data_IF_294886067949
#
_entry.id   IF_294886067949
#
_cell.length_a   1.000
_cell.length_b   1.000
_cell.length_c   1.000
_cell.angle_alpha   90.00
_cell.angle_beta   90.00
_cell.angle_gamma   90.00
#
_symmetry.space_group_name_H-M   'P 1'
#
loop_
_entity.id
_entity.type
_entity.pdbx_description
1 polymer ?
#
# COMPACT_ATOMS: atom_id res chain seq x y z
N UNK A 1 -33.28 -25.96 -14.33
CA UNK A 1 -33.28 -24.60 -13.64
C UNK A 1 -32.93 -24.64 -12.42
N UNK A 2 -32.10 -24.63 -11.46
CA UNK A 2 -31.95 -24.35 -10.49
C UNK A 2 -31.87 -23.26 -9.60
N UNK A 3 -32.82 -23.05 -9.16
CA UNK A 3 -32.82 -21.38 -8.77
C UNK A 3 -32.23 -21.44 -7.22
N UNK A 4 -31.47 -20.85 -7.17
CA UNK A 4 -30.42 -20.80 -5.83
C UNK A 4 -31.32 -19.28 -5.31
N UNK A 5 -31.23 -20.50 -3.22
CA UNK A 5 -32.30 -19.76 -2.53
C UNK A 5 -31.35 -19.15 -1.61
N UNK A 6 -30.92 -17.69 -2.12
CA UNK A 6 -30.34 -16.66 -1.37
C UNK A 6 -31.32 -16.80 0.30
N UNK A 7 -30.53 -17.17 1.46
CA UNK A 7 -30.87 -17.28 2.59
C UNK A 7 -31.59 -16.06 2.76
N UNK A 8 -33.12 -15.96 3.44
CA UNK A 8 -33.39 -14.70 3.90
C UNK A 8 -32.78 -14.94 5.11
N UNK A 9 -31.70 -13.53 5.52
CA UNK A 9 -31.32 -12.97 7.04
C UNK A 9 -32.24 -13.15 7.79
N UNK A 10 -32.42 -13.79 9.03
CA UNK A 10 -33.21 -13.95 9.81
C UNK A 10 -32.92 -12.82 10.89
N UNK A 11 -33.92 -11.85 11.08
CA UNK A 11 -34.19 -10.65 11.43
C UNK A 11 -34.22 -11.19 12.93
N UNK A 12 -34.42 -12.16 13.36
CA UNK A 12 -35.17 -12.50 15.34
C UNK A 12 -34.13 -13.25 15.77
N UNK A 13 -32.77 -13.30 15.08
CA UNK A 13 -31.87 -13.91 15.66
C UNK A 13 -30.56 -12.99 15.75
N UNK A 14 -29.98 -13.19 17.02
CA UNK A 14 -28.75 -12.51 17.43
C UNK A 14 -27.67 -13.17 16.91
N UNK A 15 -26.39 -12.14 15.57
CA UNK A 15 -25.77 -12.86 15.01
C UNK A 15 -24.90 -13.47 16.39
N UNK A 16 -24.25 -14.35 15.88
CA UNK A 16 -23.51 -15.33 16.65
C UNK A 16 -21.63 -14.83 16.37
N UNK A 17 -20.78 -14.94 17.40
CA UNK A 17 -19.69 -14.53 17.45
C UNK A 17 -18.63 -15.44 17.78
N UNK A 18 -17.93 -15.64 16.58
CA UNK A 18 -16.60 -17.13 17.05
C UNK A 18 -15.37 -16.23 16.75
N UNK A 19 -14.89 -15.71 17.59
CA UNK A 19 -13.79 -14.97 17.64
C UNK A 19 -13.08 -14.36 16.14
N UNK A 20 -14.18 -14.80 15.01
CA UNK A 20 -13.06 -14.18 13.95
C UNK A 20 -14.33 -12.82 12.79
N UNK A 21 -13.97 -12.33 12.04
CA UNK A 21 -14.72 -11.61 11.39
C UNK A 21 -15.34 -10.66 12.02
N UNK A 22 -14.83 -10.01 12.98
CA UNK A 22 -15.38 -8.84 14.28
C UNK A 22 -15.99 -7.60 13.54
N UNK A 23 -15.74 -7.25 12.72
CA UNK A 23 -15.99 -5.97 12.09
C UNK A 23 -17.32 -6.20 11.75
N UNK A 24 -17.74 -7.05 10.85
CA UNK A 24 -18.64 -7.67 10.28
C UNK A 24 -20.00 -8.23 11.01
N UNK A 25 -19.51 -8.64 12.68
CA UNK A 25 -20.43 -9.55 13.30
C UNK A 25 -20.94 -7.71 14.55
N UNK A 26 -20.30 -7.04 14.55
CA UNK A 26 -20.25 -5.86 15.07
C UNK A 26 -21.50 -4.72 14.52
N UNK A 27 -21.12 -5.03 12.56
CA UNK A 27 -22.34 -4.25 12.29
C UNK A 27 -23.10 -4.58 12.67
N UNK A 28 -23.38 -6.04 11.90
CA UNK A 28 -24.66 -6.91 12.14
C UNK A 28 -25.35 -6.95 13.72
N UNK A 29 -24.72 -6.85 15.42
CA UNK A 29 -25.24 -7.03 16.46
C UNK A 29 -25.18 -5.60 16.53
N UNK A 30 -24.87 -4.53 16.27
CA UNK A 30 -25.42 -2.95 16.12
C UNK A 30 -26.93 -3.01 15.70
N UNK A 31 -26.93 -3.14 14.38
CA UNK A 31 -28.14 -3.61 13.34
C UNK A 31 -29.54 -4.10 14.42
N UNK A 32 -29.08 -5.38 15.04
CA UNK A 32 -30.11 -6.35 15.69
C UNK A 32 -30.12 -5.47 16.97
N UNK A 33 -29.89 -5.01 17.76
CA UNK A 33 -30.28 -4.11 18.92
C UNK A 33 -31.15 -3.27 18.72
N UNK A 34 -30.32 -2.42 17.61
CA UNK A 34 -31.50 -1.43 17.41
C UNK A 34 -32.75 -1.70 16.95
N UNK A 35 -32.94 -2.95 15.85
CA UNK A 35 -33.98 -3.51 15.35
C UNK A 35 -35.19 -4.26 16.20
N UNK A 36 -34.19 -4.64 17.40
CA UNK A 36 -35.34 -4.65 18.74
C UNK A 36 -35.58 -4.02 19.49
N UNK A 37 -34.95 -2.90 19.91
CA UNK A 37 -35.14 -1.99 21.04
C UNK A 37 -34.11 -0.66 20.81
N UNK A 38 -34.36 0.46 20.48
CA UNK A 38 -33.30 1.59 20.39
C UNK A 38 -32.91 1.82 21.91
N UNK A 39 -33.28 1.58 22.71
CA UNK A 39 -32.66 2.20 24.18
C UNK A 39 -32.15 0.89 24.45
N UNK A 40 -31.71 -0.24 24.07
CA UNK A 40 -31.28 -1.35 24.43
C UNK A 40 -29.83 -1.09 24.34
N UNK A 41 -29.71 -0.43 22.70
CA UNK A 41 -28.37 0.03 22.22
C UNK A 41 -27.83 1.24 22.54
N UNK A 42 -28.65 2.08 23.19
CA UNK A 42 -28.29 2.93 24.19
C UNK A 42 -27.49 3.08 25.35
N UNK A 43 -28.20 1.80 26.36
CA UNK A 43 -27.37 1.25 27.57
C UNK A 43 -26.23 0.68 26.82
N UNK A 44 -26.02 0.40 26.18
CA UNK A 44 -24.45 -0.55 25.40
C UNK A 44 -23.46 0.72 25.14
N UNK A 45 -24.16 1.87 24.39
CA UNK A 45 -22.76 2.86 24.51
C UNK A 45 -22.49 3.54 25.29
N UNK A 46 -24.01 4.13 26.47
CA UNK A 46 -23.60 4.84 27.28
C UNK A 46 -22.98 4.33 28.54
N UNK A 47 -23.77 3.31 28.67
CA UNK A 47 -23.49 2.35 30.30
C UNK A 47 -25.14 2.73 30.82
N UNK A 48 -25.45 2.00 31.94
CA UNK A 48 -26.77 2.19 32.82
C UNK A 48 -27.10 3.53 33.68
N UNK A 49 -27.24 3.98 33.78
CA UNK A 49 -27.45 5.18 34.76
C UNK A 49 -26.67 4.27 36.40
N UNK A 50 -26.09 5.46 36.33
CA UNK A 50 -24.36 4.87 37.73
C UNK A 50 -25.61 5.08 39.12
N UNK A 51 -25.26 4.72 40.20
CA UNK A 51 -25.78 3.93 41.05
C UNK A 51 -24.90 4.49 42.32
N UNK A 52 -25.35 4.59 43.46
CA UNK A 52 -25.41 4.60 44.64
C UNK A 52 -25.28 3.30 45.02
N UNK A 53 -24.67 2.53 45.71
CA UNK A 53 -25.02 1.34 46.24
C UNK A 53 -26.10 1.00 47.30
N UNK A 54 -26.46 2.16 47.92
CA UNK A 54 -27.12 1.81 49.81
C UNK A 54 -28.55 1.07 49.23
N UNK A 55 -29.26 1.90 48.18
CA UNK A 55 -30.84 1.23 48.18
C UNK A 55 -31.26 1.01 47.09
N UNK A 56 -31.72 -0.09 46.83
CA UNK A 56 -32.51 -0.89 45.57
C UNK A 56 -33.91 -0.39 45.47
N UNK A 57 -34.66 -0.29 47.00
CA UNK A 57 -35.60 0.21 47.14
C UNK A 57 -36.31 1.46 46.63
N UNK A 58 -34.85 2.76 46.49
CA UNK A 58 -35.51 3.94 46.25
C UNK A 58 -35.42 4.38 45.20
N UNK A 59 -35.16 3.27 44.43
CA UNK A 59 -34.73 3.33 43.00
C UNK A 59 -36.29 3.82 41.73
N UNK A 60 -36.29 4.80 41.04
CA UNK A 60 -36.84 5.54 40.54
C UNK A 60 -37.20 4.28 39.51
N UNK A 61 -38.38 4.77 38.51
CA UNK A 61 -38.84 3.62 37.41
C UNK A 61 -37.49 3.81 36.42
N UNK A 62 -37.21 4.65 35.96
CA UNK A 62 -35.87 5.26 34.95
C UNK A 62 -34.80 4.26 35.45
N UNK A 63 -34.11 4.52 36.48
CA UNK A 63 -32.72 3.59 37.13
C UNK A 63 -33.51 2.17 37.26
N UNK A 64 -34.50 1.31 37.81
CA UNK A 64 -35.25 -0.25 37.34
C UNK A 64 -35.22 -0.28 36.06
N UNK A 65 -35.67 0.52 34.86
CA UNK A 65 -35.35 0.55 33.50
C UNK A 65 -34.38 0.09 32.98
N UNK A 66 -33.23 1.13 33.25
CA UNK A 66 -32.02 1.21 33.00
C UNK A 66 -31.07 -0.10 33.56
N UNK A 67 -31.26 -0.18 34.52
CA UNK A 67 -30.79 -1.86 34.60
C UNK A 67 -31.14 -2.85 34.26
N UNK A 68 -32.71 -3.30 33.61
CA UNK A 68 -33.41 -3.95 33.36
C UNK A 68 -32.85 -4.45 32.18
N UNK A 69 -32.51 -3.22 31.45
CA UNK A 69 -32.15 -3.42 29.66
C UNK A 69 -30.55 -3.16 29.84
N UNK A 70 -29.39 -2.79 30.77
CA UNK A 70 -28.48 -3.40 30.66
C UNK A 70 -28.31 -4.68 31.10
N UNK A 71 -29.46 -5.37 32.11
CA UNK A 71 -28.93 -7.20 32.27
C UNK A 71 -29.55 -7.67 30.43
N UNK A 72 -30.84 -7.13 30.20
CA UNK A 72 -31.21 -7.64 28.92
C UNK A 72 -29.90 -7.12 27.85
N UNK A 73 -29.13 -6.43 27.57
CA UNK A 73 -27.71 -6.35 26.78
C UNK A 73 -26.78 -7.22 26.73
N UNK A 74 -26.70 -7.10 28.47
CA UNK A 74 -25.65 -8.48 28.68
C UNK A 74 -26.09 -9.67 28.23
N UNK A 75 -26.86 -10.18 28.40
CA UNK A 75 -27.66 -11.45 27.72
C UNK A 75 -27.67 -11.38 26.30
N UNK A 76 -28.26 -10.36 25.86
CA UNK A 76 -28.07 -10.39 23.67
C UNK A 76 -26.24 -10.78 23.76
N UNK A 77 -25.41 -9.81 24.32
CA UNK A 77 -24.28 -10.11 23.78
C UNK A 77 -23.89 -11.71 24.08
N UNK A 78 -23.86 -11.95 25.61
CA UNK A 78 -23.17 -12.96 26.26
C UNK A 78 -23.62 -14.53 25.52
N UNK A 79 -24.85 -14.27 24.97
CA UNK A 79 -25.71 -15.69 24.30
C UNK A 79 -25.07 -15.76 22.96
N UNK A 80 -24.61 -14.89 21.95
CA UNK A 80 -23.99 -15.03 20.94
C UNK A 80 -22.87 -15.69 20.91
N UNK A 81 -22.09 -15.41 21.41
CA UNK A 81 -20.35 -15.52 22.21
C UNK A 81 -19.92 -17.55 22.01
N UNK A 82 -19.12 -17.56 21.76
CA UNK A 82 -18.69 -18.62 22.34
C UNK A 82 -17.83 -18.85 23.48
N UNK A 83 -17.63 -20.28 24.05
CA UNK A 83 -17.17 -19.91 25.48
C UNK A 83 -15.55 -19.14 25.56
N UNK A 84 -15.01 -19.31 24.15
CA UNK A 84 -13.53 -18.41 24.75
C UNK A 84 -13.51 -16.55 24.61
N UNK A 85 -14.65 -16.42 24.04
CA UNK A 85 -15.38 -14.91 23.84
C UNK A 85 -16.09 -14.54 25.13
N UNK A 86 -16.45 -15.67 26.01
CA UNK A 86 -17.30 -15.55 26.87
C UNK A 86 -16.14 -14.96 27.92
N UNK A 87 -15.55 -15.93 28.33
CA UNK A 87 -14.41 -16.25 29.32
C UNK A 87 -13.53 -14.53 28.99
N UNK A 88 -13.37 -13.71 28.20
CA UNK A 88 -13.06 -12.67 28.15
C UNK A 88 -13.51 -11.56 28.84
N UNK A 89 -14.60 -11.38 28.84
CA UNK A 89 -15.76 -10.69 29.30
C UNK A 89 -16.88 -10.96 30.97
N UNK A 90 -16.00 -12.38 31.08
CA UNK A 90 -16.95 -12.94 32.81
C UNK A 90 -16.59 -11.89 33.65
N UNK A 91 -15.61 -10.94 33.71
CA UNK A 91 -15.77 -10.07 35.26
C UNK A 91 -15.99 -8.55 34.71
N UNK A 92 -16.98 -8.27 33.24
CA UNK A 92 -17.72 -7.26 33.11
C UNK A 92 -19.10 -7.16 33.65
N UNK A 93 -19.34 -6.12 34.40
CA UNK A 93 -20.48 -5.54 35.10
C UNK A 93 -21.89 -4.91 34.05
N UNK A 94 -21.50 -4.50 33.01
CA UNK A 94 -22.07 -3.52 32.08
C UNK A 94 -22.16 -3.98 30.61
N UNK A 95 -23.20 -4.14 30.09
CA UNK A 95 -23.05 -4.28 28.60
C UNK A 95 -21.98 -3.05 28.06
N UNK A 96 -21.67 -2.13 28.50
CA UNK A 96 -20.79 -1.29 28.21
C UNK A 96 -19.13 -1.84 27.87
N UNK A 97 -19.17 -2.18 28.81
CA UNK A 97 -18.10 -3.05 29.44
C UNK A 97 -17.97 -4.54 28.72
N UNK A 98 -18.81 -4.82 28.47
CA UNK A 98 -18.65 -6.26 27.56
C UNK A 98 -18.32 -5.83 26.26
N UNK A 99 -19.11 -4.77 25.55
CA UNK A 99 -19.11 -3.76 24.39
C UNK A 99 -17.84 -3.43 24.30
N UNK A 100 -16.76 -2.74 25.00
CA UNK A 100 -15.43 -1.87 25.06
C UNK A 100 -14.16 -2.76 25.24
N UNK A 101 -14.85 -3.93 25.90
CA UNK A 101 -13.81 -5.39 26.16
C UNK A 101 -13.68 -5.67 24.71
N UNK A 102 -14.62 -6.35 24.34
CA UNK A 102 -14.89 -6.75 22.58
C UNK A 102 -13.67 -5.86 21.42
N UNK A 103 -14.22 -4.66 21.87
CA UNK A 103 -13.73 -3.13 20.76
C UNK A 103 -12.22 -3.58 21.03
N UNK A 104 -11.62 -3.76 22.28
CA UNK A 104 -10.46 -3.77 22.36
C UNK A 104 -9.53 -4.41 21.97
N UNK A 105 -10.30 -6.03 21.96
CA UNK A 105 -9.47 -7.02 21.79
C UNK A 105 -9.22 -7.13 20.22
N UNK A 106 -11.01 -7.05 19.74
CA UNK A 106 -10.65 -7.28 18.10
C UNK A 106 -10.62 -5.75 17.31
N UNK A 107 -9.94 -4.36 18.07
CA UNK A 107 -9.58 -3.59 17.18
C UNK A 107 -8.80 -3.28 17.63
N UNK A 108 -8.04 -3.20 18.70
CA UNK A 108 -6.99 -2.59 19.78
C UNK A 108 -7.69 -1.89 20.32
N UNK A 109 -6.77 -1.24 21.55
CA UNK A 109 -7.00 0.17 22.40
C UNK A 109 -6.89 1.18 21.69
N UNK A 110 -7.76 1.93 21.98
CA UNK A 110 -7.58 3.66 21.54
C UNK A 110 -6.15 3.89 21.08
N UNK A 111 -5.05 4.07 21.61
CA UNK A 111 -4.21 4.50 21.51
C UNK A 111 -3.49 3.49 20.16
N UNK A 112 -4.08 1.86 20.19
CA UNK A 112 -3.68 1.91 18.67
C UNK A 112 -4.65 2.13 17.38
N UNK A 113 -5.80 2.61 18.00
CA UNK A 113 -6.45 2.86 16.57
C UNK A 113 -5.92 4.12 16.52
N UNK A 114 -5.04 4.95 17.28
CA UNK A 114 -4.49 6.30 17.10
C UNK A 114 -3.69 6.25 16.16
N UNK A 115 -2.01 5.36 17.28
CA UNK A 115 -1.05 5.23 16.02
C UNK A 115 -1.50 4.61 15.06
N UNK A 116 -2.74 4.19 14.66
CA UNK A 116 -2.70 3.44 13.26
C UNK A 116 -3.19 4.46 12.21
N UNK A 117 -4.18 5.38 12.88
CA UNK A 117 -4.48 6.51 12.53
C UNK A 117 -3.37 7.48 11.57
N UNK A 118 -2.29 7.85 12.79
CA UNK A 118 -1.52 8.49 12.19
C UNK A 118 -0.48 8.48 11.23
N UNK A 119 -0.46 6.63 11.46
CA UNK A 119 -0.03 6.07 10.40
C UNK A 119 -0.55 6.14 8.96
N UNK A 120 -1.77 6.13 8.78
CA UNK A 120 -2.56 6.26 7.85
C UNK A 120 -2.46 7.33 7.34
N UNK A 121 -2.72 8.35 8.12
CA UNK A 121 -2.26 9.68 7.73
C UNK A 121 -1.30 10.04 7.20
N UNK A 122 0.02 9.61 7.63
CA UNK A 122 1.48 10.05 7.02
C UNK A 122 1.33 9.25 5.61
N UNK A 123 0.59 7.66 5.32
CA UNK A 123 0.63 7.18 4.19
C UNK A 123 -0.43 8.12 2.89
N UNK A 124 -1.28 8.67 3.53
CA UNK A 124 -1.92 9.97 2.83
C UNK A 124 -1.33 11.19 2.39
N UNK A 125 -0.80 11.62 3.14
CA UNK A 125 0.27 12.76 3.09
C UNK A 125 1.02 12.61 2.04
N UNK A 126 2.11 11.55 2.55
CA UNK A 126 3.31 10.92 1.70
C UNK A 126 2.61 10.19 0.05
N UNK A 127 1.37 9.90 0.13
CA UNK A 127 0.95 9.75 -1.03
C UNK A 127 1.37 10.00 -2.47
N UNK A 128 1.54 9.81 -3.42
CA UNK A 128 1.99 10.05 -4.81
C UNK A 128 1.60 9.00 -5.80
N UNK A 129 1.27 9.55 -7.07
CA UNK A 129 1.24 8.61 -8.32
C UNK A 129 2.68 8.11 -8.38
N UNK A 130 2.49 6.70 -8.41
CA UNK A 130 4.57 6.17 -8.48
C UNK A 130 4.67 6.05 -10.12
N UNK A 131 5.87 5.76 -10.77
CA UNK A 131 6.44 6.01 -11.65
C UNK A 131 5.70 4.96 -12.69
N UNK A 132 5.39 5.21 -13.99
CA UNK A 132 4.63 4.28 -15.11
C UNK A 132 3.40 3.66 -14.46
N UNK A 133 2.73 4.18 -13.34
CA UNK A 133 1.66 3.94 -12.85
C UNK A 133 -0.04 4.99 -13.64
N UNK A 134 -0.95 4.09 -13.90
CA UNK A 134 -1.63 4.81 -14.49
C UNK A 134 -2.99 6.08 -13.22
N UNK A 135 -3.52 6.51 -14.10
CA UNK A 135 -4.46 7.51 -13.08
C UNK A 135 -5.69 6.73 -12.19
N UNK A 136 -5.80 5.81 -12.87
CA UNK A 136 -7.07 4.71 -12.49
C UNK A 136 -5.97 3.46 -11.35
N UNK A 137 -5.07 3.20 -11.65
CA UNK A 137 -4.41 2.27 -10.83
C UNK A 137 -4.09 3.10 -8.93
N UNK A 138 -3.46 4.56 -9.28
CA UNK A 138 -3.30 5.58 -8.49
C UNK A 138 -4.82 5.80 -7.67
N UNK A 139 -6.10 6.15 -8.26
CA UNK A 139 -6.99 6.50 -7.56
C UNK A 139 -7.22 5.51 -6.74
N UNK A 140 -7.23 3.89 -7.28
CA UNK A 140 -7.30 2.72 -6.81
C UNK A 140 -7.01 2.81 -5.48
N UNK A 141 -5.40 2.48 -5.43
CA UNK A 141 -4.64 3.09 -4.41
C UNK A 141 -5.29 3.55 -3.31
N UNK A 142 -5.49 4.88 -3.54
CA UNK A 142 -5.71 6.18 -3.17
C UNK A 142 -7.23 5.98 -2.52
N UNK A 143 -8.18 5.18 -2.89
CA UNK A 143 -9.66 5.13 -2.60
C UNK A 143 -9.31 3.88 -1.67
N UNK A 144 -8.43 2.83 -1.64
CA UNK A 144 -8.13 1.91 -0.13
C UNK A 144 -7.28 2.33 0.98
N UNK A 145 -6.79 3.35 0.60
CA UNK A 145 -6.19 3.95 2.07
C UNK A 145 -6.98 5.35 2.56
N UNK A 146 -7.84 6.03 1.76
CA UNK A 146 -9.10 6.50 2.17
C UNK A 146 -10.56 5.72 3.03
N UNK A 147 -10.73 4.83 2.62
CA UNK A 147 -11.58 3.71 3.29
C UNK A 147 -10.51 2.83 4.41
N UNK A 148 -9.61 2.68 4.68
CA UNK A 148 -8.57 2.40 6.03
C UNK A 148 -9.17 3.60 6.74
N UNK A 149 -8.78 4.65 6.43
CA UNK A 149 -8.91 5.70 7.48
C UNK A 149 -10.82 6.03 7.77
N UNK A 150 -11.62 5.97 7.06
CA UNK A 150 -12.84 5.98 7.49
C UNK A 150 -13.64 4.95 8.09
N UNK A 151 -12.78 3.44 8.24
CA UNK A 151 -12.80 2.48 8.85
C UNK A 151 -12.26 2.98 10.69
N UNK A 152 -11.57 3.75 10.72
CA UNK A 152 -11.08 4.13 12.22
C UNK A 152 -11.98 5.27 12.21
N UNK A 153 -12.79 5.62 11.84
CA UNK A 153 -13.90 7.19 12.58
C UNK A 153 -13.16 8.26 11.32
N UNK A 154 -11.96 8.46 10.59
CA UNK A 154 -11.61 9.57 10.15
C UNK A 154 -12.38 9.72 8.95
N UNK A 155 -12.82 10.71 9.01
CA UNK A 155 -13.56 11.00 7.24
C UNK A 155 -13.01 12.81 6.92
N UNK A 156 -12.88 12.43 5.49
CA UNK A 156 -11.85 13.58 5.44
C UNK A 156 -13.08 14.17 4.48
N UNK A 157 -12.96 15.60 4.20
CA UNK A 157 -14.48 16.24 3.20
C UNK A 157 -13.82 16.42 1.49
N UNK A 158 -14.39 15.88 1.09
CA UNK A 158 -14.12 15.46 -0.15
C UNK A 158 -13.18 16.97 -1.01
N UNK A 159 -13.02 18.03 -0.14
CA UNK A 159 -12.21 19.28 -0.93
C UNK A 159 -11.10 18.81 -0.50
N UNK A 160 -10.57 18.10 0.61
CA UNK A 160 -9.17 18.12 0.77
C UNK A 160 -8.72 16.31 -0.17
N UNK A 161 -9.72 15.62 0.16
CA UNK A 161 -9.50 14.07 -1.22
C UNK A 161 -8.94 15.12 -2.37
N UNK A 162 -9.92 15.87 -3.30
CA UNK A 162 -9.87 16.27 -4.31
C UNK A 162 -8.46 16.97 -4.60
N UNK A 163 -8.23 17.64 -3.56
CA UNK A 163 -6.58 18.66 -3.02
C UNK A 163 -5.49 17.55 -3.26
N UNK A 164 -5.66 16.35 -2.12
CA UNK A 164 -4.60 15.63 -2.21
C UNK A 164 -4.00 14.39 -3.54
N UNK A 165 -5.74 14.36 -4.48
CA UNK A 165 -5.41 13.39 -5.57
C UNK A 165 -4.69 14.77 -6.91
N UNK A 166 -4.80 16.06 -6.79
CA UNK A 166 -4.17 16.83 -7.49
C UNK A 166 -2.55 17.14 -7.48
N UNK A 167 -2.41 17.15 -5.76
CA UNK A 167 -1.04 17.24 -5.55
C UNK A 167 0.06 16.10 -5.46
N UNK A 168 -0.76 14.43 -5.72
CA UNK A 168 0.09 13.56 -5.94
C UNK A 168 -0.03 13.03 -7.22
N UNK A 169 -0.03 14.17 -8.63
CA UNK A 169 0.05 13.78 -9.66
C UNK A 169 1.78 14.17 -10.19
N UNK A 170 2.25 14.01 -10.99
CA UNK A 170 3.23 13.95 -11.66
C UNK A 170 3.54 15.44 -11.94
N UNK A 171 4.76 15.82 -12.39
CA UNK A 171 5.33 17.31 -12.49
C UNK A 171 5.05 17.59 -13.99
N UNK A 172 4.59 16.29 -15.04
CA UNK A 172 3.95 16.81 -16.31
C UNK A 172 2.66 16.69 -16.31
N UNK A 173 2.12 16.95 -15.19
CA UNK A 173 0.18 17.27 -14.74
C UNK A 173 0.34 18.71 -14.19
N UNK A 174 0.97 19.38 -14.19
CA UNK A 174 1.13 20.97 -13.66
C UNK A 174 0.16 21.69 -14.31
N UNK A 175 0.00 21.52 -15.30
CA UNK A 175 -0.95 22.56 -16.67
C UNK A 175 -2.19 21.78 -16.37
N UNK A 176 -2.31 20.69 -16.38
CA UNK A 176 -4.17 20.52 -16.06
C UNK A 176 -4.22 20.43 -14.92
N UNK A 177 -3.16 20.66 -13.87
CA UNK A 177 -3.84 20.84 -12.07
C UNK A 177 -3.90 22.47 -12.24
N UNK A 178 -3.60 23.21 -12.60
CA UNK A 178 -3.58 24.57 -12.23
C UNK A 178 -4.89 25.01 -12.84
N UNK A 179 -5.15 24.57 -14.34
CA UNK A 179 -6.34 24.68 -15.35
C UNK A 179 -7.35 24.08 -14.41
N UNK A 180 -7.51 22.79 -13.90
CA UNK A 180 -8.64 22.55 -12.91
C UNK A 180 -8.57 23.58 -11.87
N UNK A 181 -7.54 23.54 -10.85
CA UNK A 181 -7.78 24.77 -9.88
C UNK A 181 -8.28 25.96 -10.11
N UNK A 182 -8.36 26.41 -11.05
CA UNK A 182 -8.49 27.55 -11.93
C UNK A 182 -10.07 28.14 -12.33
N UNK A 183 -10.34 26.81 -12.50
CA UNK A 183 -11.72 26.50 -13.54
C UNK A 183 -12.80 26.25 -12.67
N UNK A 184 -12.75 24.90 -10.93
CA UNK A 184 -13.14 24.51 -10.55
C UNK A 184 -13.16 24.69 -9.00
N UNK A 185 -14.17 24.93 -8.20
CA UNK A 185 -14.45 24.98 -7.36
C UNK A 185 -13.71 23.24 -5.93
N UNK A 186 -12.86 22.68 -5.53
CA UNK A 186 -12.21 21.85 -5.15
C UNK A 186 -13.32 21.45 -4.37
N UNK A 187 -14.50 22.22 -3.52
CA UNK A 187 -15.19 21.90 -2.37
C UNK A 187 -16.49 21.37 -2.84
N UNK A 188 -17.00 21.43 -4.16
CA UNK A 188 -18.38 21.20 -4.54
C UNK A 188 -17.86 20.13 -5.78
N UNK A 189 -16.77 20.30 -6.50
CA UNK A 189 -16.50 19.02 -7.64
C UNK A 189 -16.43 17.50 -6.81
N UNK A 190 -17.33 16.82 -7.39
CA UNK A 190 -17.42 15.09 -7.43
C UNK A 190 -15.99 14.98 -7.49
N UNK A 191 -15.72 13.79 -6.62
CA UNK A 191 -14.24 13.09 -7.12
C UNK A 191 -14.13 12.72 -8.97
N UNK A 192 -15.45 11.83 -8.81
CA UNK A 192 -15.72 10.87 -10.07
C UNK A 192 -15.18 12.17 -11.33
N UNK A 193 -15.92 13.05 -10.85
CA UNK A 193 -15.74 13.90 -12.11
C UNK A 193 -14.29 14.39 -12.34
N UNK A 194 -13.75 14.76 -11.65
CA UNK A 194 -12.40 14.86 -11.36
C UNK A 194 -11.69 13.86 -11.93
N UNK A 195 -11.47 12.67 -11.36
CA UNK A 195 -10.41 11.45 -11.92
C UNK A 195 -11.10 11.12 -12.92
N UNK A 196 -12.71 11.85 -13.91
CA UNK A 196 -12.77 11.49 -15.46
C UNK A 196 -12.03 12.76 -16.22
N UNK A 197 -11.96 13.86 -15.68
CA UNK A 197 -11.04 14.83 -16.36
C UNK A 197 -9.40 14.60 -16.52
N UNK A 198 -9.17 13.12 -15.30
CA UNK A 198 -7.66 12.91 -15.44
C UNK A 198 -7.79 11.86 -16.59
N UNK A 199 -8.08 11.24 -16.32
CA UNK A 199 -8.20 9.89 -17.08
C UNK A 199 -8.44 10.08 -18.31
N UNK A 200 -9.34 11.52 -18.90
CA UNK A 200 -9.80 11.59 -20.60
C UNK A 200 -8.20 12.45 -20.89
N UNK A 201 -7.34 13.44 -19.57
CA UNK A 201 -6.28 14.08 -20.02
C UNK A 201 -5.28 12.67 -20.32
N UNK A 202 -5.05 11.53 -19.32
CA UNK A 202 -4.36 10.27 -19.52
C UNK A 202 -4.52 9.98 -21.08
N UNK A 203 -5.36 9.85 -21.65
CA UNK A 203 -5.96 9.33 -22.83
C UNK A 203 -5.35 10.09 -23.90
N UNK A 204 -5.34 11.71 -23.87
CA UNK A 204 -4.37 12.38 -24.61
C UNK A 204 -3.21 12.72 -24.74
N UNK A 205 -2.76 12.82 -23.65
CA UNK A 205 -0.94 12.31 -23.56
C UNK A 205 -0.92 10.74 -24.21
N UNK A 206 -1.30 9.87 -24.39
CA UNK A 206 -0.95 8.76 -24.55
C UNK A 206 -1.41 8.43 -26.42
N UNK A 207 -2.09 9.19 -26.68
CA UNK A 207 -2.03 9.84 -28.17
C UNK A 207 -1.06 10.27 -28.89
N UNK A 208 -1.21 11.79 -28.16
CA UNK A 208 0.62 12.80 -28.77
C UNK A 208 1.73 12.05 -28.65
N UNK A 209 1.93 11.24 -27.97
CA UNK A 209 3.15 10.34 -27.40
C UNK A 209 3.44 9.20 -28.46
N UNK A 210 2.52 9.11 -28.99
CA UNK A 210 2.17 7.53 -30.08
C UNK A 210 2.56 8.57 -31.58
N UNK A 211 1.82 9.86 -31.67
CA UNK A 211 2.19 10.35 -32.74
C UNK A 211 3.67 10.92 -32.36
N UNK A 212 4.26 11.30 -31.69
CA UNK A 212 5.57 12.03 -31.66
C UNK A 212 6.60 11.29 -31.87
N UNK A 213 6.43 9.24 -31.33
CA UNK A 213 7.20 8.63 -31.85
C UNK A 213 7.19 8.23 -33.28
N UNK A 214 6.01 8.34 -34.00
CA UNK A 214 5.63 8.32 -35.50
C UNK A 214 6.24 8.85 -36.13
N UNK A 215 6.41 10.28 -36.12
CA UNK A 215 6.85 11.27 -36.64
C UNK A 215 8.23 11.11 -36.36
N UNK A 216 9.07 10.77 -34.90
CA UNK A 216 10.32 10.94 -34.77
C UNK A 216 11.01 10.22 -35.62
N UNK A 217 10.37 8.94 -35.85
CA UNK A 217 10.76 7.69 -36.92
C UNK A 217 10.45 8.22 -38.22
N UNK A 218 9.39 8.65 -38.52
CA UNK A 218 9.49 9.25 -40.19
C UNK A 218 10.47 10.04 -40.02
N UNK A 219 11.33 11.27 -39.40
CA UNK A 219 11.84 12.33 -39.79
C UNK A 219 13.27 11.72 -40.08
N UNK A 220 13.84 10.74 -39.42
CA UNK A 220 15.21 9.86 -39.96
C UNK A 220 15.53 9.37 -41.16
N UNK A 221 14.61 9.59 -42.04
CA UNK A 221 14.83 9.21 -43.51
C UNK A 221 14.39 10.10 -44.18
N UNK A 222 14.52 10.99 -44.48
CA UNK A 222 14.50 11.91 -45.41
C UNK A 222 16.19 13.14 -45.91
N UNK A 223 16.84 12.18 -46.02
CA UNK A 223 18.12 13.26 -47.02
C UNK A 223 17.39 13.44 -48.38
N UNK A 224 17.30 14.52 -48.07
CA UNK A 224 16.45 14.83 -49.67
C UNK A 224 17.25 15.15 -50.61
N UNK A 225 17.60 14.67 -51.28
CA UNK A 225 18.47 14.44 -52.47
C UNK A 225 18.06 15.67 -53.37
N UNK A 226 18.54 17.06 -53.68
CA UNK A 226 18.14 17.96 -54.44
C UNK A 226 18.89 17.23 -55.90
N UNK A 227 18.23 16.49 -56.66
CA UNK A 227 19.02 16.26 -57.93
C UNK A 227 19.12 18.05 -58.33
N UNK A 228 20.34 18.38 -58.30
CA UNK A 228 20.27 19.88 -59.10
C UNK A 228 21.61 19.41 -59.89
N UNK A 229 21.35 18.71 -61.78
CA UNK A 229 22.30 18.58 -62.51
C UNK A 229 22.87 20.51 -62.93
N UNK A 230 23.83 20.25 -62.68
CA UNK A 230 24.77 22.20 -62.70
C UNK A 230 25.96 21.44 -62.82
N UNK A 231 26.45 21.62 -63.90
CA UNK A 231 28.21 21.26 -64.28
C UNK A 231 28.66 22.25 -63.66
N UNK A 232 29.79 22.19 -62.63
CA UNK A 232 30.80 23.01 -62.43
C UNK A 232 31.51 22.65 -61.48
N UNK A 233 32.70 21.70 -61.38
CA UNK A 233 33.27 21.21 -60.46
C UNK A 233 33.88 22.57 -59.42
N UNK A 234 34.39 22.82 -58.62
CA UNK A 234 34.92 23.95 -58.04
C UNK A 234 36.10 23.30 -57.71
N UNK A 235 36.95 24.36 -58.02
CA UNK A 235 38.87 23.80 -57.43
C UNK A 235 38.88 23.27 -56.17
N UNK A 236 37.61 23.61 -55.28
CA UNK A 236 37.78 23.20 -53.85
C UNK A 236 38.34 21.61 -53.86
N UNK A 237 37.21 21.32 -54.00
CA UNK A 237 36.76 19.42 -54.10
C UNK A 237 37.79 18.76 -54.69
N UNK A 238 38.79 19.46 -55.55
CA UNK A 238 39.82 18.70 -56.11
C UNK A 238 41.14 19.25 -55.20
N UNK A 239 41.41 19.86 -54.16
CA UNK A 239 42.26 20.69 -53.09
C UNK A 239 42.04 19.49 -52.34
N UNK A 240 40.82 19.24 -51.63
CA UNK A 240 40.17 18.13 -50.60
C UNK A 240 40.42 16.93 -50.51
N UNK A 241 40.11 16.29 -51.69
CA UNK A 241 40.71 14.99 -52.60
C UNK A 241 42.57 15.03 -52.55
N UNK A 242 43.26 16.28 -52.89
CA UNK A 242 44.45 15.67 -52.56
C UNK A 242 44.80 15.23 -51.20
N UNK A 243 44.37 16.61 -50.48
CA UNK A 243 44.69 16.15 -48.91
C UNK A 243 44.39 14.95 -48.37
N UNK A 244 43.32 14.33 -48.86
CA UNK A 244 42.85 13.65 -48.36
C UNK A 244 43.57 12.06 -48.90
N UNK A 245 43.93 11.99 -50.07
CA UNK A 245 45.07 11.07 -51.15
C UNK A 245 46.21 11.18 -49.83
N UNK A 246 46.58 12.42 -49.72
CA UNK A 246 47.99 12.25 -48.79
C UNK A 246 48.16 11.82 -47.55
N UNK A 247 46.86 12.17 -47.19
CA UNK A 247 46.60 11.55 -45.40
C UNK A 247 46.42 9.87 -45.70
N UNK A 248 45.58 9.54 -46.57
CA UNK A 248 45.96 7.94 -46.74
C UNK A 248 47.30 7.38 -47.39
N UNK A 249 48.19 8.07 -47.84
CA UNK A 249 49.71 7.33 -48.13
C UNK A 249 50.49 8.02 -47.23
N UNK A 250 50.46 8.68 -46.22
CA UNK A 250 51.23 9.04 -45.13
C UNK A 250 50.76 8.10 -44.11
N UNK A 251 49.33 7.28 -43.90
CA UNK A 251 48.80 6.08 -42.81
C UNK A 251 49.46 4.42 -43.36
N UNK A 252 49.06 4.55 -44.71
CA UNK A 252 50.39 3.23 -45.44
C UNK A 252 51.91 3.50 -44.77
N UNK A 253 52.45 4.42 -45.12
CA UNK A 253 53.99 4.15 -44.52
C UNK A 253 54.08 4.21 -43.06
N UNK A 254 53.51 4.39 -42.22
CA UNK A 254 53.29 4.01 -40.91
C UNK A 254 53.17 2.71 -40.53
N UNK A 255 52.69 2.02 -41.19
CA UNK A 255 52.24 0.30 -41.17
C UNK A 255 53.51 -0.52 -41.93
N UNK A 256 53.73 0.23 -42.88
CA UNK A 256 55.07 -0.95 -43.22
C UNK A 256 56.51 -1.03 -42.50
N UNK A 257 56.95 0.31 -41.40
CA UNK A 257 57.89 0.15 -41.09
C UNK A 257 57.51 -0.58 -39.62
N UNK A 258 56.85 -0.68 -38.89
CA UNK A 258 56.43 -1.77 -38.13
C UNK A 258 56.47 -3.44 -38.47
N UNK A 259 56.29 -3.50 -39.70
CA UNK A 259 56.48 -5.26 -40.55
C UNK A 259 57.81 -5.57 -40.79
N UNK A 260 59.04 -5.18 -40.39
CA UNK A 260 60.61 -5.47 -41.04
C UNK A 260 61.60 -5.55 -39.49
N UNK A 261 60.81 -5.25 -38.34
CA UNK A 261 61.77 -5.33 -37.06
C UNK A 261 61.58 -6.96 -36.02
N UNK A 262 60.88 -7.71 -36.67
CA UNK A 262 60.69 -8.88 -36.01
C UNK A 262 60.88 -10.01 -36.78
N UNK A 263 62.26 -10.36 -36.79
CA UNK A 263 62.54 -11.26 -37.41
C UNK A 263 64.60 -12.32 -36.60
N UNK A 264 64.35 -12.65 -35.82
CA UNK A 264 65.42 -13.50 -35.12
C UNK A 264 65.15 -14.18 -33.47
N UNK A 265 65.30 -15.13 -34.09
CA UNK A 265 64.18 -16.55 -32.59
C UNK A 265 65.45 -16.59 -31.54
N UNK A 266 65.13 -17.22 -30.96
CA UNK A 266 64.24 -18.02 -30.79
C UNK A 266 63.78 -18.80 -28.80
N UNK A 267 62.86 -19.76 -29.11
CA UNK A 267 62.27 -20.51 -27.65
C UNK A 267 61.73 -19.79 -26.50
N UNK A 268 60.23 -20.73 -25.94
CA UNK A 268 60.13 -21.83 -25.91
C UNK A 268 58.72 -22.29 -25.56
N UNK A 269 57.78 -23.39 -25.87
CA UNK A 269 56.82 -24.37 -25.43
C UNK A 269 56.32 -23.74 -24.04
N UNK A 270 55.63 -23.79 -23.26
CA UNK A 270 53.97 -23.90 -23.67
C UNK A 270 52.78 -23.97 -22.45
N UNK A 271 51.71 -23.89 -22.13
CA UNK A 271 50.86 -24.06 -23.40
C UNK A 271 49.04 -23.90 -22.86
N UNK A 272 48.33 -23.16 -23.77
CA UNK A 272 46.51 -23.38 -22.99
C UNK A 272 46.11 -22.81 -22.00
N UNK A 273 45.30 -21.90 -22.18
CA UNK A 273 44.55 -20.96 -21.50
C UNK A 273 43.37 -21.01 -22.34
N UNK A 274 42.30 -21.49 -22.37
CA UNK A 274 40.91 -20.93 -23.38
C UNK A 274 40.04 -22.52 -21.89
N UNK A 275 39.13 -22.37 -21.47
CA UNK A 275 37.92 -20.61 -21.88
C UNK A 275 36.68 -21.32 -21.73
N UNK A 276 36.03 -19.96 -21.22
CA UNK A 276 34.79 -20.19 -21.13
C UNK A 276 33.82 -20.92 -19.63
N UNK A 277 32.56 -20.82 -18.80
CA UNK A 277 31.28 -21.78 -18.48
C UNK A 277 31.81 -22.48 -17.21
N UNK A 278 31.49 -22.30 -16.62
CA UNK A 278 30.20 -22.06 -15.70
C UNK A 278 29.80 -21.28 -14.23
N UNK A 279 28.84 -20.54 -13.76
CA UNK A 279 28.28 -20.54 -12.40
C UNK A 279 27.00 -20.20 -12.65
N UNK A 280 26.87 -21.77 -12.79
CA UNK A 280 24.70 -21.42 -12.37
C UNK A 280 24.48 -22.66 -11.18
N UNK A 281 24.18 -22.28 -10.43
CA UNK A 281 23.65 -23.67 -9.20
C UNK A 281 24.57 -23.99 -7.83
N UNK A 282 24.15 -24.24 -6.37
CA UNK A 282 24.55 -24.98 -5.39
C UNK A 282 25.46 -24.88 -4.58
N UNK A 283 24.89 -23.73 -3.63
CA UNK A 283 25.66 -23.86 -2.29
C UNK A 283 24.77 -24.29 -1.11
N UNK A 284 24.58 -25.46 -1.05
CA UNK A 284 23.66 -26.60 -0.01
C UNK A 284 24.48 -27.53 0.73
N UNK A 285 24.40 -27.42 1.55
CA UNK A 285 25.42 -28.77 2.80
C UNK A 285 27.04 -28.09 2.38
N UNK A 286 27.48 -28.38 3.86
CA UNK A 286 27.01 -28.81 4.95
C UNK A 286 28.73 -28.96 5.57
N UNK A 287 28.84 -30.06 6.94
CA UNK A 287 29.50 -30.22 7.70
C UNK A 287 29.85 -28.91 8.42
N UNK A 288 29.87 -28.98 9.96
CA UNK A 288 30.57 -29.66 11.31
C UNK A 288 31.52 -29.82 11.12
N UNK A 289 32.61 -28.85 12.42
CA UNK A 289 31.96 -29.34 14.15
C UNK A 289 33.15 -28.87 15.02
N UNK A 290 32.59 -28.09 15.50
CA UNK A 290 32.71 -28.30 17.49
C UNK A 290 32.82 -27.06 18.15
N UNK A 291 32.14 -26.82 19.60
CA UNK A 291 31.69 -27.82 20.12
C UNK A 291 31.81 -27.30 21.73
N UNK A 292 31.58 -26.32 22.34
CA UNK A 292 31.53 -26.78 23.50
C UNK A 292 30.40 -26.35 24.32
N UNK A 293 29.60 -26.47 25.58
CA UNK A 293 28.61 -26.53 26.20
C UNK A 293 29.03 -25.67 27.51
N UNK A 294 28.20 -24.34 28.06
CA UNK A 294 27.66 -23.96 29.36
C UNK A 294 26.66 -24.03 29.69
N UNK A 295 25.57 -24.34 30.41
CA UNK A 295 24.91 -24.76 31.26
C UNK A 295 24.23 -23.52 31.92
N UNK A 296 23.12 -23.43 32.33
CA UNK A 296 22.18 -22.34 33.31
C UNK A 296 21.82 -20.85 32.96
N UNK A 297 21.02 -20.68 32.58
CA UNK A 297 19.65 -20.20 33.58
C UNK A 297 18.50 -19.96 32.87
N UNK A 298 17.60 -21.06 33.59
CA UNK A 298 16.36 -20.50 33.51
C UNK A 298 15.75 -19.60 34.50
N UNK A 299 14.87 -18.70 33.96
CA UNK A 299 14.39 -17.72 35.01
C UNK A 299 12.32 -17.71 34.77
N UNK A 300 12.05 -18.44 35.89
CA UNK A 300 10.37 -18.35 35.51
C UNK A 300 10.21 -17.12 36.79
N UNK A 301 9.77 -16.14 36.17
CA UNK A 301 9.23 -15.14 37.27
C UNK A 301 7.99 -15.42 38.31
N UNK A 302 8.25 -15.70 39.75
CA UNK A 302 7.41 -15.42 40.50
C UNK A 302 7.77 -14.94 41.97
N UNK A 303 7.14 -13.83 41.99
CA UNK A 303 6.96 -13.04 44.01
C UNK A 303 8.88 -12.86 44.17
N UNK A 304 9.36 -11.96 43.02
CA UNK A 304 10.27 -10.29 43.85
C UNK A 304 11.12 -10.62 44.55
N UNK A 305 12.15 -11.91 45.44
CA UNK A 305 12.85 -11.57 46.04
C UNK A 305 14.46 -12.60 45.42
N UNK A 306 15.34 -12.35 45.34
CA UNK A 306 16.39 -13.36 45.17
C UNK A 306 16.85 -13.52 46.28
N UNK A 307 17.50 -14.79 46.81
CA UNK A 307 18.20 -14.83 47.98
C UNK A 307 18.47 -16.49 48.51
N UNK A 308 19.66 -17.03 48.02
CA UNK A 308 21.33 -18.13 48.22
C UNK A 308 20.43 -19.69 48.40
N UNK A 309 21.12 -19.62 47.03
CA UNK A 309 21.38 -21.99 47.44
C UNK A 309 22.16 -21.92 48.65
N UNK A 310 21.98 -23.22 49.43
CA UNK A 310 23.24 -23.95 49.98
C UNK A 310 23.26 -25.34 49.80
N UNK A 311 24.36 -25.40 49.69
CA UNK A 311 25.19 -27.06 49.35
C UNK A 311 24.15 -27.96 49.60
#
# INVERSE_FOLDING_TARGET
>A
MASSSFGQATLNHPPIFIGSNYTAWKKRMKQFMWGVDEELWLIVQNGPIQMDIEDQQTWSAAQKKSAQLNQRAMHVLQSTMNPDEADQVENCETAKEIWAALETTYEGTSNIKESRIDLLMHECESFNMLDGEGIHEMYSRFTVLVNKLKGLGRSSQNKDLNRKILRSLPKEWLPKRNAIEEAKNLSTLPINELIGSLLNHEHVLKQVGQEDEKRKKNLAFKSRVIDYDSDNESDFDKEFALVSKKFHRMLKYKNDQKRLSNESKPNYYDHNKSGYQDRLLQQQTGLFETGQQDKESQACYKYGKFGHIRA
#
